data_IF_890241263149
#
_entry.id   IF_890241263149
#
_cell.length_a   1.000
_cell.length_b   1.000
_cell.length_c   1.000
_cell.angle_alpha   90.00
_cell.angle_beta   90.00
_cell.angle_gamma   90.00
#
_symmetry.space_group_name_H-M   'P 1'
#
loop_
_entity.id
_entity.type
_entity.pdbx_description
1 polymer ?
#
# COMPACT_ATOMS: atom_id res chain seq x y z
N UNK A 1 13.64 38.12 14.93
CA UNK A 1 12.51 37.97 14.27
C UNK A 1 13.26 37.35 12.59
N UNK A 2 12.77 36.20 11.87
CA UNK A 2 12.12 36.26 11.09
C UNK A 2 11.80 34.86 10.53
N UNK A 3 10.48 34.57 10.34
CA UNK A 3 10.11 33.00 10.00
C UNK A 3 9.98 33.14 8.65
N UNK A 4 11.11 32.18 7.71
CA UNK A 4 10.63 31.36 6.61
C UNK A 4 10.35 30.02 6.53
N UNK A 5 9.77 29.24 6.63
CA UNK A 5 9.55 27.50 6.46
C UNK A 5 9.95 27.47 4.95
N UNK A 6 10.64 26.52 5.00
CA UNK A 6 11.19 25.94 4.07
C UNK A 6 10.72 24.44 3.91
N UNK A 7 9.91 23.91 2.67
CA UNK A 7 9.90 22.45 2.49
C UNK A 7 10.78 21.97 2.31
N UNK A 8 11.30 20.57 2.01
CA UNK A 8 12.26 19.99 1.37
C UNK A 8 13.18 20.64 0.07
N UNK A 9 14.24 21.20 0.30
CA UNK A 9 14.67 21.80 -0.41
C UNK A 9 15.62 21.64 -0.94
N UNK A 10 15.51 21.07 -2.89
CA UNK A 10 16.24 20.52 -3.64
C UNK A 10 17.29 21.30 -3.91
N UNK A 11 18.57 20.98 -3.21
CA UNK A 11 19.88 21.73 -3.06
C UNK A 11 20.70 21.60 -4.53
N UNK A 12 19.94 22.06 -5.73
CA UNK A 12 21.07 22.10 -6.54
C UNK A 12 21.71 23.17 -7.17
N UNK A 13 22.92 22.48 -6.42
CA UNK A 13 24.05 24.00 -6.29
C UNK A 13 24.62 23.61 -7.85
N UNK A 14 24.37 24.27 -8.65
CA UNK A 14 25.30 24.24 -10.35
C UNK A 14 26.49 24.48 -9.95
N UNK A 15 27.09 23.48 -10.37
CA UNK A 15 28.86 23.38 -10.90
C UNK A 15 29.47 23.04 -9.70
N UNK A 16 29.48 22.05 -8.23
CA UNK A 16 30.75 21.62 -8.39
C UNK A 16 30.01 19.89 -7.32
N UNK A 17 29.00 19.56 -6.78
CA UNK A 17 28.92 18.56 -6.42
C UNK A 17 27.30 18.07 -5.90
N UNK A 18 26.78 17.11 -7.16
CA UNK A 18 24.90 16.95 -6.88
C UNK A 18 24.88 16.42 -5.60
N UNK A 19 24.11 16.90 -4.59
CA UNK A 19 23.74 16.31 -3.17
C UNK A 19 21.81 15.77 -3.85
N UNK A 20 21.52 14.90 -3.86
CA UNK A 20 20.00 13.66 -3.91
C UNK A 20 19.59 13.25 -2.15
N UNK A 21 18.55 14.06 -2.01
CA UNK A 21 18.17 13.85 -0.69
C UNK A 21 16.45 12.84 -0.64
N UNK A 22 16.31 12.12 -1.09
CA UNK A 22 15.12 11.02 -0.79
C UNK A 22 14.95 9.88 -0.61
N UNK A 23 14.96 9.38 0.62
CA UNK A 23 15.14 7.98 1.48
C UNK A 23 14.37 6.92 1.12
N UNK A 24 13.73 6.98 -0.51
CA UNK A 24 12.70 5.52 -0.46
C UNK A 24 13.57 5.28 -1.53
N UNK A 25 12.93 4.51 -1.98
CA UNK A 25 13.58 3.12 -3.40
C UNK A 25 13.45 4.21 -4.83
N UNK A 26 11.85 4.63 -4.77
CA UNK A 26 11.48 5.67 -5.35
C UNK A 26 11.71 6.58 -5.63
N UNK A 27 12.70 7.44 -4.44
CA UNK A 27 13.75 8.72 -4.54
C UNK A 27 14.88 8.26 -5.29
N UNK A 28 15.94 7.21 -4.77
CA UNK A 28 17.02 6.77 -5.50
C UNK A 28 16.52 6.62 -7.11
N UNK A 29 15.54 5.90 -8.06
CA UNK A 29 14.76 6.23 -8.89
C UNK A 29 15.23 7.82 -9.53
N UNK A 30 14.02 8.14 -9.43
CA UNK A 30 14.26 9.80 -9.65
C UNK A 30 15.49 10.63 -9.25
N UNK A 31 16.52 10.18 -8.52
CA UNK A 31 17.91 10.64 -8.29
C UNK A 31 18.46 10.45 -9.11
N UNK A 32 18.90 9.00 -10.03
CA UNK A 32 19.34 8.58 -10.95
C UNK A 32 18.91 9.20 -12.41
N UNK A 33 17.54 9.51 -12.65
CA UNK A 33 17.11 10.21 -13.94
C UNK A 33 17.61 11.51 -13.39
N UNK A 34 17.67 12.49 -12.75
CA UNK A 34 18.15 14.08 -12.81
C UNK A 34 20.23 13.38 -12.81
N UNK A 35 20.36 12.65 -12.39
CA UNK A 35 21.77 12.12 -12.47
C UNK A 35 21.98 12.16 -14.04
N UNK A 36 21.59 11.33 -14.69
CA UNK A 36 21.40 11.03 -15.91
C UNK A 36 21.18 12.01 -17.08
N UNK A 37 20.01 13.00 -16.76
CA UNK A 37 20.06 14.27 -17.28
C UNK A 37 21.06 15.61 -17.38
N UNK A 38 21.32 15.80 -16.01
CA UNK A 38 22.81 16.23 -15.63
C UNK A 38 23.79 15.74 -16.44
N UNK A 39 24.28 14.32 -16.68
CA UNK A 39 25.46 13.65 -17.37
C UNK A 39 24.77 14.21 -18.56
N UNK A 40 23.59 14.21 -19.48
CA UNK A 40 23.90 14.40 -21.10
C UNK A 40 24.06 15.24 -21.47
N UNK A 41 23.32 16.37 -20.47
CA UNK A 41 23.76 17.97 -20.96
C UNK A 41 24.78 18.52 -21.43
N UNK A 42 25.09 18.90 -22.27
CA UNK A 42 26.54 19.84 -22.74
C UNK A 42 26.70 21.06 -21.69
N UNK A 43 26.06 22.08 -20.79
CA UNK A 43 26.31 23.04 -20.27
C UNK A 43 26.93 22.59 -19.23
N UNK A 44 26.31 21.22 -18.63
CA UNK A 44 26.81 20.64 -17.22
C UNK A 44 28.06 20.25 -18.03
N UNK A 45 28.26 19.42 -18.85
CA UNK A 45 29.63 18.51 -19.30
C UNK A 45 30.60 19.83 -19.45
N UNK A 46 30.68 21.35 -20.12
CA UNK A 46 31.39 21.92 -19.98
C UNK A 46 31.85 22.90 -19.52
N UNK A 47 31.37 23.00 -17.80
CA UNK A 47 31.13 23.27 -16.94
C UNK A 47 32.37 22.08 -15.72
N UNK A 48 32.04 21.24 -16.22
CA UNK A 48 33.12 20.17 -15.28
C UNK A 48 32.61 18.46 -16.14
N UNK A 49 34.01 18.25 -16.50
CA UNK A 49 33.63 16.90 -17.33
C UNK A 49 33.52 15.71 -16.01
N UNK A 50 33.96 15.76 -14.99
CA UNK A 50 33.86 15.02 -14.31
C UNK A 50 32.93 14.78 -12.74
N UNK A 51 31.70 15.08 -13.32
CA UNK A 51 30.89 15.18 -11.87
C UNK A 51 30.69 14.22 -11.02
N UNK A 52 31.18 14.73 -9.68
CA UNK A 52 31.14 13.61 -8.47
C UNK A 52 29.69 13.93 -7.77
N UNK A 53 29.51 12.59 -7.86
CA UNK A 53 27.45 12.49 -7.61
C UNK A 53 27.57 11.92 -5.87
N UNK A 54 26.83 12.56 -5.16
CA UNK A 54 26.78 11.77 -3.88
C UNK A 54 25.33 11.89 -3.48
N UNK A 55 24.98 10.89 -2.64
CA UNK A 55 23.47 11.05 -1.82
C UNK A 55 23.24 11.22 -0.86
N UNK A 56 22.57 12.09 -0.27
CA UNK A 56 22.81 12.45 1.26
C UNK A 56 21.38 11.39 1.78
N UNK A 57 22.27 10.56 3.07
CA UNK A 57 20.93 9.84 3.68
C UNK A 57 20.30 10.59 4.69
N UNK A 58 18.89 10.42 4.91
CA UNK A 58 18.42 11.25 5.89
C UNK A 58 16.65 10.16 6.40
N UNK A 59 16.54 10.24 7.63
CA UNK A 59 15.24 9.09 7.60
C UNK A 59 14.38 10.62 8.37
N UNK A 60 14.52 11.51 8.74
CA UNK A 60 13.62 12.83 8.80
C UNK A 60 14.17 14.21 8.49
N UNK A 61 13.09 15.09 8.25
CA UNK A 61 13.87 16.56 8.21
C UNK A 61 14.10 17.17 9.38
N UNK A 62 14.75 17.29 10.23
CA UNK A 62 15.30 17.83 11.11
C UNK A 62 16.63 18.24 11.33
N UNK A 63 16.89 19.73 11.69
CA UNK A 63 18.04 20.33 11.84
C UNK A 63 19.17 19.47 12.13
N UNK A 64 19.26 18.65 13.33
CA UNK A 64 20.07 18.17 14.03
C UNK A 64 20.35 16.77 13.73
N UNK A 65 19.93 16.18 12.36
CA UNK A 65 19.81 14.86 12.02
C UNK A 65 21.05 15.16 10.62
N UNK A 66 21.95 14.67 11.10
CA UNK A 66 23.58 14.67 10.73
C UNK A 66 23.47 13.37 8.70
N UNK A 67 23.08 14.17 7.73
CA UNK A 67 23.31 13.19 5.97
C UNK A 67 24.38 12.62 6.40
N UNK A 68 24.30 11.21 6.30
CA UNK A 68 25.08 10.38 5.59
C UNK A 68 25.86 10.24 4.27
N UNK A 69 26.84 10.93 3.35
CA UNK A 69 26.98 11.04 2.56
C UNK A 69 27.54 9.56 2.01
N UNK A 70 27.09 8.95 0.81
CA UNK A 70 26.42 7.50 0.64
C UNK A 70 26.90 7.86 -1.60
N UNK A 71 27.33 6.81 -2.15
CA UNK A 71 26.77 6.79 -3.21
C UNK A 71 25.77 6.49 -3.87
N UNK A 72 24.62 6.69 -4.83
CA UNK A 72 23.50 5.97 -5.03
C UNK A 72 23.77 4.44 -5.51
N UNK A 73 22.68 4.12 -5.18
CA UNK A 73 22.63 2.34 -5.37
C UNK A 73 21.92 2.12 -6.51
N UNK A 74 23.16 1.71 -7.84
CA UNK A 74 21.98 0.97 -8.79
C UNK A 74 21.15 0.11 -8.73
N UNK A 75 20.98 -0.76 -7.79
CA UNK A 75 19.82 -1.85 -7.22
C UNK A 75 18.60 -1.65 -7.11
N UNK A 76 18.73 -0.39 -6.20
CA UNK A 76 17.46 -0.11 -6.24
C UNK A 76 16.08 0.73 -6.98
N UNK A 77 17.33 1.04 -7.85
CA UNK A 77 16.52 1.80 -9.61
C UNK A 77 16.22 0.45 -10.21
N UNK A 78 17.27 -0.55 -10.15
CA UNK A 78 16.59 -1.45 -11.35
C UNK A 78 15.66 -1.87 -10.43
N UNK A 79 15.50 -2.51 -9.45
CA UNK A 79 13.93 -3.49 -8.61
C UNK A 79 12.79 -1.80 -8.90
N UNK A 80 13.06 -0.92 -8.92
CA UNK A 80 11.75 0.16 -9.29
C UNK A 80 11.81 -0.05 -10.45
N UNK A 81 12.27 0.06 -11.50
CA UNK A 81 12.63 0.03 -13.13
C UNK A 81 11.08 -1.90 -13.29
N UNK A 82 11.62 -2.42 -12.82
CA UNK A 82 11.30 -3.84 -12.83
C UNK A 82 9.86 -3.91 -12.69
N UNK A 83 9.69 -3.44 -11.20
CA UNK A 83 8.23 -2.73 -10.83
C UNK A 83 7.36 -2.41 -11.70
N UNK A 84 8.03 -1.40 -12.19
CA UNK A 84 7.25 -0.71 -13.37
C UNK A 84 6.78 -1.28 -14.44
N UNK A 85 8.01 -1.68 -15.04
CA UNK A 85 7.77 -3.02 -16.14
C UNK A 85 6.24 -3.89 -15.86
N UNK A 86 6.84 -4.61 -14.57
CA UNK A 86 5.46 -5.33 -14.49
C UNK A 86 4.48 -5.59 -14.56
N UNK A 87 4.33 -4.27 -13.66
CA UNK A 87 3.02 -3.63 -13.04
C UNK A 87 2.25 -3.16 -14.64
N UNK A 88 3.22 -2.34 -15.06
CA UNK A 88 2.80 -1.92 -17.05
C UNK A 88 2.18 -3.43 -17.69
N UNK A 89 3.39 -4.08 -17.90
CA UNK A 89 2.92 -5.02 -19.05
C UNK A 89 1.81 -5.78 -18.47
N UNK A 90 1.51 -6.47 -17.16
CA UNK A 90 0.50 -7.06 -16.71
C UNK A 90 -0.65 -6.08 -16.93
N UNK A 91 -0.39 -5.10 -16.26
CA UNK A 91 -1.73 -4.57 -15.76
C UNK A 91 -2.11 -3.45 -17.27
N UNK A 92 -1.11 -3.83 -18.33
CA UNK A 92 -2.33 -2.87 -19.60
C UNK A 92 -2.71 -4.81 -20.32
N UNK A 93 -2.10 -5.76 -20.25
CA UNK A 93 -2.31 -6.62 -20.74
C UNK A 93 -3.49 -7.32 -20.52
N UNK A 94 -4.24 -7.62 -19.18
CA UNK A 94 -5.00 -8.16 -18.75
C UNK A 94 -6.32 -6.98 -18.76
N UNK A 95 -5.97 -5.71 -18.32
CA UNK A 95 -6.80 -4.71 -18.36
C UNK A 95 -7.67 -4.59 -19.75
N UNK A 96 -6.57 -4.46 -20.95
CA UNK A 96 -7.38 -4.39 -22.10
C UNK A 96 -7.99 -5.96 -22.49
N UNK A 97 -7.48 -6.70 -22.57
CA UNK A 97 -8.35 -7.82 -22.68
C UNK A 97 -9.82 -7.94 -22.28
N UNK A 98 -9.86 -8.10 -20.49
CA UNK A 98 -11.07 -7.74 -19.96
C UNK A 98 -11.85 -7.04 -20.46
N UNK A 99 -11.09 -6.06 -20.20
CA UNK A 99 -12.27 -4.26 -20.88
C UNK A 99 -12.82 -4.83 -22.30
N UNK A 100 -12.28 -5.34 -22.92
CA UNK A 100 -12.59 -5.45 -24.50
C UNK A 100 -13.38 -7.11 -24.56
N UNK A 101 -13.27 -7.94 -23.84
CA UNK A 101 -14.24 -9.58 -24.21
C UNK A 101 -15.56 -9.13 -23.32
N UNK A 102 -15.32 -7.91 -21.85
CA UNK A 102 -16.93 -7.59 -21.14
C UNK A 102 -17.62 -6.77 -21.80
N UNK A 103 -16.99 -5.41 -22.48
CA UNK A 103 -17.53 -4.87 -23.35
C UNK A 103 -18.58 -5.56 -24.64
N UNK A 104 -17.96 -5.87 -25.11
CA UNK A 104 -18.74 -7.11 -26.57
C UNK A 104 -19.83 -8.12 -25.64
N UNK A 105 -19.32 -8.61 -24.50
CA UNK A 105 -20.05 -9.45 -23.76
C UNK A 105 -21.39 -9.03 -22.79
N UNK A 106 -21.32 -7.87 -22.54
CA UNK A 106 -22.30 -7.19 -21.49
C UNK A 106 -22.30 -6.22 -22.13
N UNK A 107 -23.32 -5.05 -22.43
CA UNK A 107 -23.89 -3.97 -23.00
C UNK A 107 -23.43 -2.70 -22.21
N UNK A 108 -21.81 -2.79 -21.99
CA UNK A 108 -21.42 -2.32 -20.57
C UNK A 108 -21.39 -0.19 -21.12
N UNK A 109 -22.08 -0.49 -22.58
CA UNK A 109 -22.42 0.83 -22.82
C UNK A 109 -24.13 1.49 -22.58
N UNK A 110 -24.61 0.63 -22.03
CA UNK A 110 -26.54 0.68 -22.35
C UNK A 110 -26.80 1.36 -20.94
N UNK A 111 -25.87 1.69 -19.51
CA UNK A 111 -26.07 2.30 -18.66
C UNK A 111 -26.01 3.76 -18.98
N UNK A 112 -26.86 3.99 -19.44
CA UNK A 112 -27.16 6.06 -19.10
C UNK A 112 -26.28 6.76 -19.73
N UNK A 113 -25.31 6.79 -19.10
CA UNK A 113 -23.72 7.29 -19.68
C UNK A 113 -22.88 7.28 -20.41
N UNK A 114 -23.49 7.83 -22.25
CA UNK A 114 -23.50 7.92 -23.14
C UNK A 114 -21.99 8.07 -23.76
N UNK A 115 -20.59 8.80 -22.23
CA UNK A 115 -19.52 9.34 -22.57
C UNK A 115 -18.37 9.14 -21.99
N UNK A 116 -19.29 7.63 -20.91
CA UNK A 116 -17.97 7.36 -20.83
C UNK A 116 -17.92 5.14 -21.16
N UNK A 117 -16.96 4.96 -21.84
CA UNK A 117 -15.98 3.78 -22.32
C UNK A 117 -16.02 3.05 -20.71
N UNK A 118 -16.26 2.30 -19.88
CA UNK A 118 -15.70 1.71 -19.07
C UNK A 118 -14.97 0.68 -18.85
N UNK A 119 -13.68 0.83 -18.04
CA UNK A 119 -13.01 0.33 -18.72
C UNK A 119 -12.38 -0.51 -16.90
N UNK A 120 -12.19 -1.94 -17.26
CA UNK A 120 -12.22 -2.75 -16.18
C UNK A 120 -10.70 -3.29 -16.00
N UNK A 121 -10.46 -2.48 -15.03
CA UNK A 121 -8.60 -2.12 -14.55
C UNK A 121 -7.92 -3.60 -13.91
N UNK A 122 -7.11 -4.06 -14.31
CA UNK A 122 -6.40 -5.12 -13.63
C UNK A 122 -5.06 -4.69 -13.10
N UNK A 123 -4.87 -5.20 -11.86
CA UNK A 123 -3.69 -4.70 -11.35
C UNK A 123 -2.94 -5.65 -10.31
N UNK A 124 -1.36 -6.43 -10.70
CA UNK A 124 -1.31 -7.71 -10.08
C UNK A 124 -1.18 -7.56 -8.15
N UNK A 125 -1.39 -6.24 -7.49
CA UNK A 125 -1.26 -5.75 -6.38
C UNK A 125 -3.02 -5.26 -6.13
N UNK A 126 -3.57 -4.52 -6.82
CA UNK A 126 -4.82 -4.48 -6.90
C UNK A 126 -5.71 -5.73 -6.61
N UNK A 127 -5.33 -6.61 -7.23
CA UNK A 127 -6.61 -7.58 -7.80
C UNK A 127 -6.26 -8.52 -6.46
N UNK A 128 -5.82 -8.87 -5.89
CA UNK A 128 -5.31 -9.53 -4.55
C UNK A 128 -5.99 -8.62 -3.22
N UNK A 129 -5.79 -7.39 -2.99
CA UNK A 129 -6.35 -6.37 -1.88
C UNK A 129 -8.29 -6.82 -2.23
N UNK A 130 -8.59 -6.49 -3.49
CA UNK A 130 -10.17 -6.43 -3.18
C UNK A 130 -10.43 -8.24 -2.95
N UNK A 131 -9.74 -9.29 -3.64
CA UNK A 131 -10.17 -10.56 -3.24
C UNK A 131 -10.57 -10.49 -1.20
N UNK A 132 -9.39 -9.84 -0.75
CA UNK A 132 -9.65 -9.54 0.70
C UNK A 132 -10.85 -9.13 1.58
N UNK A 133 -11.69 -8.15 0.30
CA UNK A 133 -12.42 -7.46 0.71
C UNK A 133 -13.92 -8.43 0.25
N UNK A 134 -13.77 -9.09 -0.88
CA UNK A 134 -14.91 -10.25 -1.28
C UNK A 134 -14.51 -10.77 -0.73
N UNK A 135 -13.39 -11.94 0.54
CA UNK A 135 -13.76 -13.36 1.19
C UNK A 135 -14.32 -13.11 2.57
N UNK A 136 -14.11 -11.79 3.05
CA UNK A 136 -14.57 -11.19 4.19
C UNK A 136 -16.45 -10.95 3.77
N UNK A 137 -16.41 -10.08 2.67
CA UNK A 137 -18.47 -9.66 2.74
C UNK A 137 -18.53 -11.10 2.51
N UNK A 138 -18.59 -12.14 1.30
CA UNK A 138 -18.34 -13.63 1.84
C UNK A 138 -18.65 -14.12 2.77
N UNK A 139 -17.73 -14.26 3.68
CA UNK A 139 -17.40 -15.09 4.86
C UNK A 139 -19.18 -14.19 6.08
N UNK A 140 -19.40 -13.11 5.89
CA UNK A 140 -19.99 -12.25 6.42
C UNK A 140 -22.04 -12.43 5.54
N UNK A 141 -21.88 -12.93 4.60
CA UNK A 141 -23.25 -13.45 4.02
C UNK A 141 -23.57 -14.98 3.96
N UNK A 142 -22.45 -15.45 4.27
CA UNK A 142 -22.32 -17.23 4.45
C UNK A 142 -22.44 -17.71 6.47
N UNK A 143 -22.54 -16.08 6.97
CA UNK A 143 -22.78 -16.04 8.84
C UNK A 143 -24.26 -16.57 8.90
N UNK A 144 -24.11 -18.06 9.60
CA UNK A 144 -25.31 -18.13 10.35
C UNK A 144 -25.34 -17.93 11.94
N UNK A 145 -26.23 -17.21 12.75
CA UNK A 145 -25.98 -16.69 13.53
C UNK A 145 -26.55 -17.65 14.85
N UNK A 146 -25.07 -18.32 15.66
CA UNK A 146 -25.58 -19.56 16.44
C UNK A 146 -26.13 -18.97 18.11
N UNK A 147 -27.15 -19.50 18.49
CA UNK A 147 -27.28 -19.55 20.21
C UNK A 147 -26.19 -19.32 21.14
N UNK A 148 -25.47 -18.70 21.59
CA UNK A 148 -24.70 -19.15 22.69
C UNK A 148 -24.84 -19.17 24.24
N UNK A 149 -25.21 -19.43 25.18
CA UNK A 149 -24.93 -18.73 26.11
C UNK A 149 -23.64 -18.39 27.19
N UNK A 150 -23.36 -17.44 27.86
CA UNK A 150 -22.55 -16.36 28.68
C UNK A 150 -22.86 -16.27 30.09
N UNK A 151 -22.25 -17.10 31.08
CA UNK A 151 -21.91 -16.67 32.81
C UNK A 151 -21.16 -15.33 33.01
N UNK A 152 -22.42 -14.73 33.59
CA UNK A 152 -21.81 -13.09 33.45
C UNK A 152 -21.38 -13.19 35.38
N UNK A 153 -20.15 -13.05 35.95
CA UNK A 153 -20.22 -13.17 37.21
C UNK A 153 -19.55 -11.33 37.19
N UNK A 154 -20.03 -11.08 38.35
CA UNK A 154 -19.77 -9.36 38.76
C UNK A 154 -19.38 -9.57 39.86
N UNK A 155 -18.42 -9.02 40.97
CA UNK A 155 -17.85 -9.09 42.27
C UNK A 155 -17.43 -7.64 42.26
N UNK A 156 -17.56 -6.86 43.65
CA UNK A 156 -17.89 -5.54 43.71
C UNK A 156 -17.04 -5.54 45.58
N UNK A 157 -15.62 -5.54 44.76
CA UNK A 157 -14.58 -5.08 45.96
C UNK A 157 -15.01 -3.85 47.01
N UNK A 158 -14.53 -4.08 48.78
CA UNK A 158 -14.90 -2.80 49.26
C UNK A 158 -14.10 -1.81 48.95
N UNK A 159 -12.99 -2.19 48.09
CA UNK A 159 -12.04 -0.96 47.45
C UNK A 159 -12.86 -0.25 45.72
N UNK A 160 -13.70 -0.43 45.83
CA UNK A 160 -14.53 0.23 43.96
C UNK A 160 -14.21 -0.19 43.09
N UNK A 161 -12.82 -1.37 43.01
CA UNK A 161 -12.73 -2.19 41.49
C UNK A 161 -13.83 -3.42 41.35
N UNK A 162 -14.52 -2.94 40.31
CA UNK A 162 -15.74 -4.41 39.93
C UNK A 162 -14.74 -4.88 38.90
N UNK A 163 -14.75 -6.30 39.42
CA UNK A 163 -13.97 -7.84 38.69
C UNK A 163 -15.02 -8.00 38.17
N UNK A 164 -14.69 -7.75 36.57
CA UNK A 164 -16.00 -8.79 35.35
C UNK A 164 -14.93 -10.23 35.25
N UNK A 165 -15.90 -11.06 35.33
CA UNK A 165 -15.42 -12.10 34.70
C UNK A 165 -16.56 -12.68 33.65
N UNK A 166 -15.83 -13.10 32.30
CA UNK A 166 -17.06 -13.56 31.41
C UNK A 166 -16.34 -14.79 30.78
N UNK A 167 -17.27 -15.70 30.76
CA UNK A 167 -17.06 -17.35 30.34
C UNK A 167 -18.31 -17.46 29.53
N UNK A 168 -17.78 -17.61 27.93
CA UNK A 168 -19.07 -17.88 26.77
C UNK A 168 -18.91 -19.81 26.63
N UNK A 169 -19.71 -19.90 26.98
CA UNK A 169 -20.41 -21.89 26.36
C UNK A 169 -21.11 -21.84 25.16
N UNK A 170 -20.85 -22.54 24.46
CA UNK A 170 -21.97 -23.20 23.31
C UNK A 170 -22.27 -24.23 23.59
N UNK A 171 -23.67 -24.49 23.77
CA UNK A 171 -24.19 -25.55 24.72
C UNK A 171 -25.26 -26.33 23.66
N UNK A 172 -24.78 -27.40 23.13
CA UNK A 172 -25.31 -27.99 22.09
C UNK A 172 -26.81 -29.25 22.63
N UNK A 173 -27.12 -28.34 22.47
CA UNK A 173 -28.44 -28.65 23.28
C UNK A 173 -29.52 -29.92 22.10
N UNK A 174 -28.94 -29.96 21.25
CA UNK A 174 -29.88 -30.54 20.41
C UNK A 174 -29.39 -32.25 19.62
N UNK A 175 -28.33 -32.76 20.83
CA UNK A 175 -27.83 -34.43 21.10
C UNK A 175 -28.58 -34.74 21.88
N UNK A 176 -29.32 -34.30 23.10
CA UNK A 176 -29.65 -34.84 24.32
C UNK A 176 -31.19 -34.95 23.93
N UNK A 177 -32.47 -34.06 23.41
CA UNK A 177 -33.87 -34.20 23.15
C UNK A 177 -34.11 -35.54 21.86
N UNK A 178 -32.76 -35.85 21.30
CA UNK A 178 -33.75 -37.16 20.61
C UNK A 178 -33.47 -38.29 20.83
N UNK A 179 -32.55 -38.47 22.19
CA UNK A 179 -32.26 -40.06 22.75
C UNK A 179 -33.63 -40.00 23.90
N UNK A 180 -34.12 -39.05 24.65
CA UNK A 180 -35.57 -39.08 25.51
C UNK A 180 -36.49 -39.74 24.58
N UNK A 181 -37.09 -38.85 22.97
CA UNK A 181 -37.64 -39.99 22.49
C UNK A 181 -37.45 -40.78 21.88
N UNK A 182 -37.03 -41.95 21.83
CA UNK A 182 -36.60 -43.06 21.29
C UNK A 182 -36.69 -43.90 22.37
N UNK A 183 -36.42 -43.95 23.89
CA UNK A 183 -36.76 -44.52 25.22
C UNK A 183 -38.37 -44.56 25.66
N UNK A 184 -38.90 -43.64 25.19
CA UNK A 184 -40.62 -43.88 25.51
C UNK A 184 -41.32 -44.01 24.38
#
# INVERSE_FOLDING_TARGET
>A
MSRRGGGPVMVLNVAEKLSVAKSCREGENTAFEVVDVCRAVDVCRAVKHNLYIRRSHFSALIDSSKSQREEPSQLFVRVVDARQEIDLRIGASFTRFQTMLLKDRFSIDSTGDKERSRVISYGPCQFPTLGLIVERYWEIQAHEPEEFWTINCSHESEDGLATKAENKYVMFYNLFIGFFSLIC
#
